data_IF_343603861259
#
_entry.id   IF_343603861259
#
_cell.length_a   1.000
_cell.length_b   1.000
_cell.length_c   1.000
_cell.angle_alpha   90.00
_cell.angle_beta   90.00
_cell.angle_gamma   90.00
#
_symmetry.space_group_name_H-M   'P 1'
#
loop_
_entity.id
_entity.type
_entity.pdbx_description
1 polymer ?
#
# COMPACT_ATOMS: atom_id res chain seq x y z
N UNK A 1 -62.74 -59.20 -33.01
CA UNK A 1 -61.39 -59.33 -33.51
C UNK A 1 -60.43 -57.85 -32.66
N UNK A 2 -59.73 -58.02 -32.21
CA UNK A 2 -59.35 -57.36 -31.18
C UNK A 2 -58.96 -55.63 -31.59
N UNK A 3 -58.91 -54.58 -31.34
CA UNK A 3 -58.35 -53.46 -31.20
C UNK A 3 -56.87 -53.32 -30.96
N UNK A 4 -56.67 -53.01 -31.88
CA UNK A 4 -54.44 -52.73 -31.79
C UNK A 4 -54.35 -50.96 -31.03
N UNK A 5 -54.02 -51.33 -29.86
CA UNK A 5 -53.52 -50.34 -29.06
C UNK A 5 -53.12 -49.42 -29.22
N UNK A 6 -52.73 -48.50 -30.32
CA UNK A 6 -51.14 -47.50 -30.21
C UNK A 6 -51.43 -46.67 -29.17
N UNK A 7 -50.69 -47.29 -28.35
CA UNK A 7 -49.82 -46.51 -27.31
C UNK A 7 -48.77 -46.04 -27.71
N UNK A 8 -48.51 -44.98 -26.63
CA UNK A 8 -47.24 -44.41 -27.16
C UNK A 8 -45.96 -45.44 -27.23
N UNK A 9 -45.13 -45.10 -27.94
CA UNK A 9 -43.79 -45.86 -27.38
C UNK A 9 -43.10 -45.93 -26.13
N UNK A 10 -42.34 -46.54 -25.59
CA UNK A 10 -41.91 -46.88 -24.30
C UNK A 10 -40.44 -45.53 -24.51
N UNK A 11 -40.34 -45.38 -22.96
CA UNK A 11 -39.57 -44.05 -23.15
C UNK A 11 -38.35 -44.16 -23.90
N UNK A 12 -37.79 -45.18 -23.36
CA UNK A 12 -36.70 -45.85 -24.26
C UNK A 12 -36.61 -46.15 -25.97
N UNK A 13 -37.52 -45.97 -25.46
CA UNK A 13 -38.05 -46.53 -27.39
C UNK A 13 -37.91 -45.10 -28.57
N UNK A 14 -38.30 -43.94 -27.47
CA UNK A 14 -38.69 -42.85 -27.74
C UNK A 14 -37.28 -42.00 -27.90
N UNK A 15 -36.76 -42.51 -26.80
CA UNK A 15 -35.66 -41.93 -26.47
C UNK A 15 -34.48 -41.99 -27.40
N UNK A 16 -34.28 -43.72 -27.83
CA UNK A 16 -33.22 -44.19 -29.17
C UNK A 16 -33.57 -43.21 -29.83
N UNK A 17 -35.18 -43.22 -30.60
CA UNK A 17 -35.15 -42.82 -31.94
C UNK A 17 -34.69 -41.74 -32.01
N UNK A 18 -34.97 -40.80 -31.00
CA UNK A 18 -34.32 -39.37 -30.84
C UNK A 18 -33.31 -39.11 -30.77
N UNK A 19 -32.47 -39.45 -30.25
CA UNK A 19 -30.84 -39.91 -30.26
C UNK A 19 -30.45 -40.27 -31.48
N UNK A 20 -31.28 -41.18 -32.28
CA UNK A 20 -30.56 -41.47 -33.46
C UNK A 20 -30.78 -40.26 -34.66
N UNK A 21 -31.73 -39.86 -34.17
CA UNK A 21 -32.45 -38.61 -35.25
C UNK A 21 -31.39 -37.64 -35.35
N UNK A 22 -31.26 -37.17 -34.28
CA UNK A 22 -30.21 -35.89 -33.50
C UNK A 22 -28.68 -36.28 -33.85
N UNK A 23 -28.17 -37.83 -33.76
CA UNK A 23 -27.00 -38.27 -34.20
C UNK A 23 -27.25 -38.03 -35.75
N UNK A 24 -27.87 -38.58 -36.63
CA UNK A 24 -28.06 -38.14 -38.27
C UNK A 24 -28.20 -36.64 -38.56
N UNK A 25 -28.58 -35.69 -37.62
CA UNK A 25 -29.00 -34.32 -37.84
C UNK A 25 -26.97 -34.11 -37.85
N UNK A 26 -26.28 -34.15 -36.85
CA UNK A 26 -25.05 -33.84 -36.63
C UNK A 26 -24.34 -34.25 -37.34
N UNK A 27 -24.45 -35.71 -37.92
CA UNK A 27 -23.87 -36.15 -38.99
C UNK A 27 -24.04 -35.69 -40.67
N UNK A 28 -24.97 -35.09 -40.92
CA UNK A 28 -24.99 -34.36 -41.89
C UNK A 28 -24.38 -32.67 -41.99
N UNK A 29 -24.46 -32.71 -40.69
CA UNK A 29 -23.78 -31.00 -40.68
C UNK A 29 -22.35 -30.72 -39.31
N UNK A 30 -21.12 -32.26 -40.74
CA UNK A 30 -20.10 -32.59 -40.06
C UNK A 30 -19.20 -31.02 -40.14
N UNK A 31 -19.14 -30.03 -40.99
CA UNK A 31 -18.25 -29.20 -41.27
C UNK A 31 -18.69 -27.91 -39.61
N UNK A 32 -20.11 -27.63 -39.40
CA UNK A 32 -20.53 -27.22 -38.56
C UNK A 32 -20.31 -27.64 -37.15
N UNK A 33 -20.41 -29.09 -37.02
CA UNK A 33 -19.53 -30.04 -35.47
C UNK A 33 -17.91 -29.99 -35.81
N UNK A 34 -17.19 -30.36 -36.68
CA UNK A 34 -15.61 -30.12 -36.78
C UNK A 34 -15.41 -28.59 -35.85
N UNK A 35 -15.66 -27.18 -36.78
CA UNK A 35 -15.98 -26.23 -36.14
C UNK A 35 -15.81 -25.88 -34.79
N UNK A 36 -17.20 -26.38 -34.05
CA UNK A 36 -17.45 -26.32 -32.42
C UNK A 36 -16.73 -27.03 -31.96
N UNK A 37 -16.30 -28.09 -32.26
CA UNK A 37 -15.34 -29.12 -32.08
C UNK A 37 -13.51 -28.41 -31.51
N UNK A 38 -13.43 -28.04 -33.01
CA UNK A 38 -11.78 -27.56 -33.00
C UNK A 38 -11.76 -26.09 -32.44
N UNK A 39 -12.99 -25.25 -31.93
CA UNK A 39 -12.57 -23.77 -31.82
C UNK A 39 -12.26 -23.77 -30.19
N UNK A 40 -13.23 -24.93 -29.29
CA UNK A 40 -11.91 -24.76 -28.11
C UNK A 40 -10.66 -25.30 -28.08
N UNK A 41 -10.07 -26.37 -29.13
CA UNK A 41 -8.57 -26.67 -28.75
C UNK A 41 -7.80 -25.26 -29.43
N UNK A 42 -8.46 -24.32 -30.46
CA UNK A 42 -7.90 -23.65 -31.24
C UNK A 42 -7.59 -22.63 -29.73
N UNK A 43 -8.53 -22.25 -29.09
CA UNK A 43 -8.60 -21.55 -28.10
C UNK A 43 -7.52 -21.72 -27.19
N UNK A 44 -7.64 -23.28 -26.63
CA UNK A 44 -6.62 -23.85 -25.89
C UNK A 44 -4.98 -23.36 -26.36
N UNK A 45 -4.72 -23.54 -27.81
CA UNK A 45 -3.53 -23.78 -28.38
C UNK A 45 -3.38 -22.07 -28.01
N UNK A 46 -4.38 -20.79 -28.60
CA UNK A 46 -3.56 -19.69 -28.81
C UNK A 46 -3.30 -19.04 -27.07
N UNK A 47 -3.94 -20.28 -25.92
CA UNK A 47 -4.05 -19.37 -24.25
C UNK A 47 -2.13 -20.07 -24.50
N UNK A 48 -1.90 -21.01 -24.77
CA UNK A 48 -0.48 -21.52 -24.40
C UNK A 48 0.13 -21.07 -25.23
N UNK A 49 0.36 -20.57 -26.41
CA UNK A 49 1.14 -19.78 -27.03
C UNK A 49 1.03 -18.18 -26.46
N UNK A 50 0.18 -17.63 -25.93
CA UNK A 50 0.23 -16.64 -24.97
C UNK A 50 0.67 -16.56 -23.62
N UNK A 51 0.45 -17.71 -22.74
CA UNK A 51 1.25 -17.76 -21.41
C UNK A 51 2.38 -17.93 -21.99
N UNK A 52 3.44 -18.77 -22.94
CA UNK A 52 4.65 -18.86 -23.52
C UNK A 52 5.49 -17.99 -23.72
N UNK A 53 4.56 -17.06 -24.61
CA UNK A 53 5.38 -15.43 -25.06
C UNK A 53 5.26 -14.53 -23.84
N UNK A 54 4.06 -14.49 -22.72
CA UNK A 54 4.40 -13.74 -21.67
C UNK A 54 5.17 -14.12 -20.43
N UNK A 55 5.25 -15.38 -20.39
CA UNK A 55 6.16 -16.24 -19.34
C UNK A 55 7.73 -15.93 -19.76
N UNK A 56 7.93 -16.21 -21.12
CA UNK A 56 9.48 -15.60 -21.27
C UNK A 56 9.75 -14.24 -21.21
N UNK A 57 8.82 -12.95 -21.77
CA UNK A 57 8.69 -12.25 -20.86
C UNK A 57 9.36 -11.77 -19.72
N UNK A 58 8.24 -12.27 -18.58
CA UNK A 58 8.49 -12.47 -17.11
C UNK A 58 9.23 -12.81 -17.02
N UNK A 59 10.52 -13.26 -17.29
CA UNK A 59 11.30 -14.91 -17.36
C UNK A 59 12.71 -13.87 -17.57
N UNK A 60 12.70 -12.79 -17.66
CA UNK A 60 14.05 -11.70 -17.96
C UNK A 60 14.40 -11.21 -16.60
N UNK A 61 16.00 -11.41 -17.08
CA UNK A 61 16.67 -11.65 -15.42
C UNK A 61 16.17 -10.09 -14.41
N UNK A 62 15.73 -8.84 -15.01
CA UNK A 62 15.64 -7.94 -13.86
C UNK A 62 14.37 -8.54 -13.57
N UNK A 63 13.31 -9.21 -13.92
CA UNK A 63 12.52 -9.81 -12.57
C UNK A 63 12.77 -10.87 -11.82
N UNK A 64 14.24 -10.82 -11.93
CA UNK A 64 14.74 -12.25 -10.90
C UNK A 64 15.30 -11.57 -9.55
N UNK A 65 15.65 -12.15 -8.31
CA UNK A 65 16.95 -11.86 -8.18
C UNK A 65 18.27 -12.32 -8.95
N UNK A 66 19.00 -11.21 -8.29
CA UNK A 66 20.44 -11.66 -9.18
C UNK A 66 21.46 -12.56 -8.54
N UNK A 67 22.18 -12.48 -9.15
CA UNK A 67 22.72 -14.09 -8.59
C UNK A 67 24.03 -13.90 -8.86
N UNK A 68 25.36 -14.04 -8.40
CA UNK A 68 26.62 -14.30 -8.67
C UNK A 68 27.28 -16.28 -8.68
N UNK A 69 28.01 -15.83 -9.68
CA UNK A 69 28.87 -17.15 -9.75
C UNK A 69 29.91 -17.35 -8.49
N UNK A 70 29.84 -18.07 -7.52
CA UNK A 70 30.79 -17.93 -6.17
C UNK A 70 31.26 -19.57 -5.92
N UNK A 71 33.01 -19.74 -6.41
CA UNK A 71 33.25 -21.14 -5.93
C UNK A 71 33.53 -20.45 -4.20
N UNK A 72 32.52 -21.48 -3.35
CA UNK A 72 32.54 -21.34 -2.16
C UNK A 72 33.30 -22.20 -1.36
N UNK A 73 33.93 -23.29 -2.63
CA UNK A 73 35.08 -24.49 -1.75
C UNK A 73 36.22 -24.09 -1.97
N UNK A 74 36.20 -23.73 -3.06
CA UNK A 74 37.87 -23.72 -3.83
C UNK A 74 38.30 -24.65 -4.60
N UNK A 75 37.25 -25.24 -5.61
CA UNK A 75 37.03 -26.61 -5.93
C UNK A 75 37.27 -26.37 -7.50
N UNK A 76 37.44 -25.12 -8.18
CA UNK A 76 36.46 -24.32 -9.23
C UNK A 76 35.50 -24.44 -9.44
N UNK A 77 35.15 -25.31 -9.30
CA UNK A 77 33.17 -25.03 -9.18
C UNK A 77 32.23 -23.96 -9.01
N UNK A 78 31.81 -23.19 -9.92
CA UNK A 78 30.89 -22.05 -10.25
C UNK A 78 29.35 -22.54 -8.86
N UNK A 79 29.54 -22.12 -7.77
CA UNK A 79 27.83 -21.96 -7.10
C UNK A 79 26.94 -20.70 -7.28
N UNK A 80 26.00 -20.93 -7.89
CA UNK A 80 25.08 -19.80 -8.07
C UNK A 80 24.37 -19.89 -6.86
N UNK A 81 24.96 -17.96 -6.56
CA UNK A 81 24.25 -17.60 -4.92
C UNK A 81 23.36 -16.38 -5.33
N UNK A 82 22.64 -16.50 -5.04
CA UNK A 82 21.09 -15.35 -5.72
C UNK A 82 21.17 -14.52 -4.17
N UNK A 83 21.67 -13.34 -4.13
CA UNK A 83 21.58 -12.17 -2.90
C UNK A 83 21.05 -11.01 -3.39
N UNK A 84 20.57 -10.27 -2.60
CA UNK A 84 20.43 -8.81 -2.88
C UNK A 84 21.87 -8.01 -2.81
N UNK A 85 22.83 -8.63 -2.61
CA UNK A 85 24.52 -8.03 -3.00
C UNK A 85 24.91 -8.28 -4.65
N UNK A 86 24.21 -8.89 -4.74
CA UNK A 86 24.62 -9.32 -6.31
C UNK A 86 23.09 -9.03 -7.51
N UNK A 87 22.69 -8.24 -6.71
CA UNK A 87 21.36 -7.58 -7.52
C UNK A 87 20.93 -5.78 -8.12
N UNK A 88 20.92 -6.32 -9.04
CA UNK A 88 20.54 -4.56 -9.30
C UNK A 88 19.27 -4.25 -9.15
N UNK A 89 18.90 -2.71 -8.54
CA UNK A 89 17.96 -2.18 -7.73
C UNK A 89 16.24 -2.97 -8.22
N UNK A 90 15.87 -3.50 -9.60
CA UNK A 90 14.63 -3.90 -9.91
C UNK A 90 14.48 -4.85 -9.79
N UNK A 91 16.05 -5.86 -9.66
CA UNK A 91 15.88 -7.49 -9.51
C UNK A 91 15.89 -7.11 -7.51
N UNK A 92 16.64 -6.80 -7.31
CA UNK A 92 16.21 -6.70 -5.17
C UNK A 92 14.58 -6.88 -4.78
N UNK A 93 13.91 -6.23 -5.38
CA UNK A 93 12.55 -6.71 -5.42
C UNK A 93 12.17 -8.13 -4.87
N UNK A 94 12.69 -8.64 -5.92
CA UNK A 94 12.35 -10.26 -5.96
C UNK A 94 13.17 -11.59 -4.90
N UNK A 95 14.09 -10.71 -4.41
CA UNK A 95 14.77 -11.56 -3.69
C UNK A 95 14.21 -12.12 -2.34
N UNK A 96 14.73 -12.83 -1.77
CA UNK A 96 14.78 -13.67 -0.23
C UNK A 96 14.97 -12.79 0.60
N UNK A 97 13.90 -11.90 1.44
CA UNK A 97 14.33 -11.43 2.79
C UNK A 97 14.06 -12.19 4.08
N UNK A 98 15.07 -12.81 4.39
CA UNK A 98 14.57 -13.84 5.56
C UNK A 98 14.57 -12.55 7.07
N UNK A 99 15.61 -11.96 7.12
CA UNK A 99 15.17 -11.06 8.41
C UNK A 99 14.86 -9.33 7.88
N UNK A 100 14.04 -8.73 7.76
CA UNK A 100 13.37 -7.40 7.35
C UNK A 100 14.07 -6.56 8.23
N UNK A 101 14.36 -5.54 7.80
CA UNK A 101 14.86 -4.69 8.86
C UNK A 101 14.28 -3.70 9.73
N UNK A 102 14.38 -3.42 10.81
CA UNK A 102 13.28 -3.07 11.62
C UNK A 102 13.53 -1.71 11.84
N UNK A 103 12.62 -0.83 11.05
CA UNK A 103 12.09 0.84 10.64
C UNK A 103 11.49 1.76 12.11
N UNK A 104 12.22 2.62 12.75
CA UNK A 104 12.08 3.00 13.44
C UNK A 104 10.63 4.07 12.97
N UNK A 105 9.53 4.00 13.74
CA UNK A 105 8.40 4.41 13.21
C UNK A 105 8.43 6.10 13.27
N UNK A 106 7.91 6.46 12.04
CA UNK A 106 8.26 7.98 11.80
C UNK A 106 7.06 8.85 11.71
N UNK A 107 7.07 9.56 11.90
CA UNK A 107 5.33 10.50 10.80
C UNK A 107 5.69 11.04 9.73
N UNK A 108 4.58 11.07 9.16
CA UNK A 108 4.53 11.86 7.91
C UNK A 108 4.55 13.13 7.97
N UNK A 109 6.02 13.96 7.48
CA UNK A 109 5.95 15.44 7.98
C UNK A 109 6.09 16.13 6.31
N UNK A 110 5.72 17.40 5.78
CA UNK A 110 5.56 17.62 4.81
C UNK A 110 6.71 18.82 4.62
N UNK A 111 7.13 18.73 3.23
CA UNK A 111 8.49 19.52 2.66
C UNK A 111 8.25 20.43 2.92
N UNK A 112 9.46 21.52 3.21
CA UNK A 112 9.73 22.45 3.70
C UNK A 112 8.88 23.92 2.91
N UNK A 113 8.42 23.41 1.68
CA UNK A 113 8.22 24.35 0.62
C UNK A 113 6.67 24.21 0.71
N UNK A 114 6.00 23.06 1.61
CA UNK A 114 4.60 22.90 1.31
C UNK A 114 4.22 23.17 2.94
N UNK A 115 4.83 23.23 3.79
CA UNK A 115 4.43 23.40 5.20
C UNK A 115 3.42 24.66 5.53
N UNK A 116 2.36 24.26 6.19
CA UNK A 116 1.60 25.77 6.16
C UNK A 116 2.04 26.65 6.90
N UNK A 117 2.09 27.96 6.44
CA UNK A 117 2.19 29.14 6.41
C UNK A 117 0.47 30.27 6.59
N UNK A 118 1.00 31.23 7.18
CA UNK A 118 -0.53 32.42 6.97
C UNK A 118 -0.55 32.62 5.41
N UNK A 119 -2.04 32.62 4.79
CA UNK A 119 -2.17 33.36 3.66
C UNK A 119 -3.83 33.30 3.91
N UNK A 120 -4.31 34.52 2.40
CA UNK A 120 -5.43 35.07 2.37
C UNK A 120 -6.41 33.71 2.60
N UNK A 121 -6.14 32.41 2.49
CA UNK A 121 -7.19 31.35 2.46
C UNK A 121 -7.32 30.36 3.63
N UNK A 122 -5.68 30.67 4.35
CA UNK A 122 -5.90 30.54 5.37
C UNK A 122 -5.23 31.38 6.58
N UNK A 123 -6.43 32.67 6.66
CA UNK A 123 -5.74 33.87 7.91
C UNK A 123 -5.63 33.56 9.08
N UNK A 124 -4.71 32.45 9.43
CA UNK A 124 -4.63 32.53 10.76
C UNK A 124 -3.18 33.17 11.14
N UNK A 125 -3.24 33.89 12.42
CA UNK A 125 -1.97 34.76 12.61
C UNK A 125 -0.93 34.04 13.40
N UNK A 126 -1.35 32.86 14.01
CA UNK A 126 -0.32 31.98 14.72
C UNK A 126 0.41 31.38 13.90
N UNK A 127 0.13 31.12 12.27
CA UNK A 127 0.56 30.32 11.39
C UNK A 127 2.02 31.46 11.30
N UNK A 128 3.07 30.81 10.34
CA UNK A 128 4.68 31.48 10.41
C UNK A 128 4.09 32.20 8.89
N UNK A 129 4.95 33.56 8.79
CA UNK A 129 4.66 33.85 7.24
C UNK A 129 5.56 32.76 6.19
N UNK A 130 4.77 33.29 5.14
CA UNK A 130 5.06 32.57 4.24
C UNK A 130 7.06 32.48 3.42
N UNK A 131 7.56 33.60 3.62
CA UNK A 131 8.79 33.95 3.52
C UNK A 131 9.77 32.75 4.26
N UNK A 132 9.64 31.90 5.31
CA UNK A 132 10.03 30.47 5.70
C UNK A 132 10.24 30.17 4.92
N UNK A 133 9.29 29.50 3.94
CA UNK A 133 9.34 28.45 3.18
C UNK A 133 10.45 28.65 2.03
N UNK A 134 10.53 29.91 1.34
CA UNK A 134 11.90 29.80 0.49
C UNK A 134 13.25 29.74 1.22
N UNK A 135 13.43 29.89 2.89
CA UNK A 135 14.46 29.49 3.70
C UNK A 135 14.31 28.17 4.12
N UNK A 136 13.63 27.33 3.92
CA UNK A 136 13.33 25.93 4.50
C UNK A 136 13.13 26.01 5.74
N UNK A 137 12.80 27.18 6.57
CA UNK A 137 12.53 27.34 7.84
C UNK A 137 11.61 27.06 8.72
N UNK A 138 10.42 27.15 7.88
CA UNK A 138 9.22 26.41 8.58
C UNK A 138 8.94 25.54 9.49
N UNK A 139 8.34 25.87 10.80
CA UNK A 139 8.27 24.70 11.53
C UNK A 139 7.22 24.06 10.80
N UNK A 140 6.77 23.03 11.45
CA UNK A 140 6.04 21.85 11.15
C UNK A 140 5.03 22.11 12.19
N UNK A 141 3.46 22.10 11.37
CA UNK A 141 2.63 22.59 12.35
C UNK A 141 1.42 21.09 12.66
N UNK A 142 1.49 21.51 13.99
CA UNK A 142 0.15 20.44 14.45
C UNK A 142 -1.00 21.22 15.32
N UNK A 143 -2.30 20.35 14.84
CA UNK A 143 -3.34 21.21 15.44
C UNK A 143 -4.02 20.17 16.22
N UNK A 144 -4.45 20.62 17.61
CA UNK A 144 -5.52 19.84 18.23
C UNK A 144 -6.23 20.89 18.71
N UNK A 145 -7.43 20.06 19.19
CA UNK A 145 -8.70 20.24 19.61
C UNK A 145 -9.24 19.31 20.94
N UNK A 146 -10.34 19.71 21.45
CA UNK A 146 -11.20 19.10 22.63
C UNK A 146 -12.24 19.97 23.57
N UNK A 147 -12.94 19.12 24.54
CA UNK A 147 -13.68 19.95 25.42
C UNK A 147 -13.08 20.50 26.37
N UNK A 148 -11.89 19.60 27.06
CA UNK A 148 -10.89 20.85 27.73
C UNK A 148 -9.36 21.21 27.00
N UNK A 149 -9.75 23.01 27.14
CA UNK A 149 -8.45 23.16 26.52
C UNK A 149 -7.46 23.19 27.58
N UNK A 150 -7.37 23.62 28.48
CA UNK A 150 -6.05 23.42 29.06
C UNK A 150 -5.66 21.47 29.49
N UNK A 151 -6.02 20.92 29.28
CA UNK A 151 -5.97 19.43 29.17
C UNK A 151 -5.25 19.25 27.49
N UNK A 152 -5.63 19.75 26.65
CA UNK A 152 -5.68 19.53 25.40
C UNK A 152 -4.49 20.12 25.30
N UNK A 153 -4.00 21.17 25.96
CA UNK A 153 -2.90 21.69 25.98
C UNK A 153 -1.00 21.09 26.63
N UNK A 154 -1.82 20.92 28.01
CA UNK A 154 -1.15 19.76 28.50
C UNK A 154 -0.17 18.55 27.55
N UNK A 155 -1.49 17.79 27.19
CA UNK A 155 -1.41 16.55 25.96
C UNK A 155 -0.26 16.80 25.20
N UNK A 156 -0.66 18.06 24.17
CA UNK A 156 0.05 18.27 23.19
C UNK A 156 1.53 18.44 23.02
N UNK A 157 1.34 19.49 24.29
CA UNK A 157 2.76 19.85 24.51
C UNK A 157 3.64 18.64 25.41
N UNK A 158 3.07 17.50 25.69
CA UNK A 158 3.78 16.40 26.07
C UNK A 158 3.90 15.72 24.94
N UNK A 159 3.76 15.84 23.57
CA UNK A 159 3.55 15.24 22.42
C UNK A 159 5.12 15.43 21.92
N UNK A 160 5.72 16.63 22.05
CA UNK A 160 7.26 17.01 21.60
C UNK A 160 8.12 17.43 22.27
N UNK A 161 8.82 16.71 22.33
CA UNK A 161 10.30 17.15 23.42
C UNK A 161 11.03 18.14 23.68
N UNK A 162 11.63 18.61 24.91
CA UNK A 162 12.13 19.89 23.77
C UNK A 162 13.96 20.00 24.18
N UNK A 163 14.03 18.07 24.54
CA UNK A 163 15.85 17.83 23.74
C UNK A 163 15.41 16.47 23.37
N UNK A 164 16.55 16.06 22.64
CA UNK A 164 16.81 14.72 22.10
C UNK A 164 17.76 14.16 23.49
N UNK A 165 17.82 13.26 24.17
CA UNK A 165 18.58 12.43 24.85
C UNK A 165 19.29 11.39 24.31
N UNK A 166 19.97 11.57 22.98
CA UNK A 166 20.47 10.35 22.29
C UNK A 166 22.10 10.44 22.89
N UNK A 167 22.14 9.07 23.09
CA UNK A 167 23.38 8.36 23.56
C UNK A 167 24.14 8.40 22.64
N UNK A 168 25.43 8.27 22.92
CA UNK A 168 26.44 8.49 22.56
C UNK A 168 26.93 7.11 21.18
N UNK A 169 25.85 6.49 20.89
CA UNK A 169 26.04 5.18 20.29
C UNK A 169 24.87 5.72 19.08
N UNK A 170 25.07 6.17 18.05
CA UNK A 170 24.21 6.77 17.34
C UNK A 170 23.51 5.64 15.96
N UNK A 171 22.95 4.88 16.82
CA UNK A 171 22.15 3.92 16.14
C UNK A 171 20.88 4.56 15.84
N UNK A 172 20.44 3.04 14.54
CA UNK A 172 18.87 3.49 14.12
C UNK A 172 17.57 2.90 14.99
N UNK A 173 18.47 2.33 16.04
CA UNK A 173 17.43 2.12 17.40
C UNK A 173 17.18 3.12 18.20
N UNK A 174 18.05 3.90 18.32
CA UNK A 174 18.13 5.30 19.16
C UNK A 174 17.17 6.25 18.82
N UNK A 175 16.58 6.21 17.12
CA UNK A 175 15.74 7.08 16.54
C UNK A 175 14.15 6.71 17.11
N UNK A 176 13.80 5.74 17.61
CA UNK A 176 12.52 5.57 18.24
C UNK A 176 12.03 5.83 19.08
N UNK A 177 13.47 6.80 19.93
CA UNK A 177 13.44 7.59 21.08
C UNK A 177 12.55 8.79 20.73
N UNK A 178 13.09 9.62 19.78
CA UNK A 178 13.09 10.56 19.06
C UNK A 178 11.63 10.73 18.39
N UNK A 179 11.31 12.19 18.18
CA UNK A 179 9.78 12.33 17.73
C UNK A 179 10.46 12.21 16.23
N UNK A 180 10.70 11.56 15.08
CA UNK A 180 11.25 11.77 13.84
C UNK A 180 9.90 11.25 12.91
N UNK A 181 10.07 12.18 12.06
CA UNK A 181 9.20 12.08 10.60
C UNK A 181 10.23 12.41 9.42
N UNK A 182 9.43 11.52 8.33
CA UNK A 182 9.72 11.91 7.18
C UNK A 182 8.97 12.36 6.00
N UNK A 183 8.95 13.42 5.26
CA UNK A 183 8.19 13.74 3.91
C UNK A 183 8.48 12.99 2.79
N UNK A 184 9.48 12.34 2.93
CA UNK A 184 9.64 10.87 1.69
C UNK A 184 7.83 10.18 1.39
N UNK A 185 7.50 9.77 0.34
CA UNK A 185 6.60 9.57 -0.19
C UNK A 185 6.51 8.09 0.28
N UNK A 186 5.70 7.25 1.39
CA UNK A 186 5.53 5.97 1.59
C UNK A 186 5.44 4.95 0.34
N UNK A 187 5.91 3.56 0.59
CA UNK A 187 6.24 2.66 -0.06
C UNK A 187 4.75 2.00 -0.35
N UNK A 188 4.38 0.86 -1.00
CA UNK A 188 3.73 -0.29 -0.93
C UNK A 188 3.80 -1.03 -0.44
N UNK A 189 5.72 -1.31 0.18
CA UNK A 189 6.14 -2.40 1.07
C UNK A 189 6.92 -1.49 2.17
N UNK A 190 7.39 -2.06 3.30
CA UNK A 190 8.02 -1.66 4.83
C UNK A 190 9.58 -2.40 4.49
N UNK A 191 10.14 -3.06 3.20
CA UNK A 191 11.20 -3.92 3.19
C UNK A 191 12.31 -3.31 2.99
N UNK A 192 12.25 -1.70 2.60
CA UNK A 192 12.76 -0.53 2.23
C UNK A 192 12.01 0.65 2.40
N UNK A 193 12.12 1.64 3.38
CA UNK A 193 11.76 2.66 3.36
C UNK A 193 12.12 3.90 3.20
N UNK A 194 11.37 4.47 2.16
CA UNK A 194 12.33 5.93 1.43
C UNK A 194 12.77 6.55 2.28
N UNK A 195 12.06 7.00 3.65
CA UNK A 195 13.08 7.57 4.60
C UNK A 195 14.52 7.44 4.70
N UNK A 196 14.93 6.02 4.69
CA UNK A 196 16.35 5.96 5.02
C UNK A 196 17.51 6.16 3.63
N UNK A 197 16.87 5.82 2.56
CA UNK A 197 17.53 5.30 1.06
C UNK A 197 17.67 6.88 0.40
N UNK A 198 16.50 7.70 0.24
CA UNK A 198 16.05 8.77 -0.60
C UNK A 198 16.98 9.70 -0.65
N UNK A 199 17.78 9.54 0.51
CA UNK A 199 18.58 10.76 0.43
C UNK A 199 17.76 12.33 1.41
N UNK A 200 16.99 12.20 1.88
CA UNK A 200 16.45 13.07 2.61
C UNK A 200 16.63 13.31 3.86
N UNK A 201 16.62 14.28 4.41
CA UNK A 201 17.06 14.29 6.09
C UNK A 201 15.65 13.62 7.15
N UNK A 202 15.84 12.64 7.85
CA UNK A 202 15.18 12.56 8.52
C UNK A 202 14.73 13.70 9.67
N UNK A 203 13.15 14.27 9.90
CA UNK A 203 13.21 15.31 10.80
C UNK A 203 12.81 14.69 12.61
N UNK A 204 13.91 15.44 12.87
CA UNK A 204 13.55 15.49 14.68
C UNK A 204 12.27 16.57 14.97
N UNK A 205 11.71 16.40 15.67
CA UNK A 205 10.15 17.36 15.92
C UNK A 205 10.23 17.45 17.15
N UNK A 206 10.48 19.21 17.72
CA UNK A 206 11.11 19.12 19.12
C UNK A 206 9.99 20.28 19.09
N UNK A 207 10.07 20.82 20.61
CA UNK A 207 9.47 22.14 20.78
C UNK A 207 10.31 23.19 20.32
N UNK A 208 11.72 23.31 20.51
CA UNK A 208 12.46 24.37 19.88
C UNK A 208 13.49 24.01 19.89
N UNK A 209 14.16 24.20 18.56
CA UNK A 209 15.87 23.99 18.06
C UNK A 209 16.91 24.43 18.83
N UNK A 210 17.78 24.01 19.19
CA UNK A 210 19.03 24.81 19.47
C UNK A 210 19.63 24.75 17.90
N UNK A 211 20.62 26.05 18.09
CA UNK A 211 21.51 25.73 16.69
C UNK A 211 22.54 24.91 16.72
N UNK A 212 22.67 24.60 15.28
CA UNK A 212 23.31 23.13 14.39
C UNK A 212 23.02 22.04 15.54
N UNK A 213 21.91 21.75 15.89
CA UNK A 213 20.91 20.63 15.68
C UNK A 213 20.30 19.72 14.58
N UNK A 214 22.16 19.57 14.12
CA UNK A 214 22.14 18.37 12.71
C UNK A 214 22.94 17.89 13.57
N UNK A 215 22.60 16.56 13.17
CA UNK A 215 23.42 15.14 13.44
C UNK A 215 23.01 13.98 12.44
N UNK A 216 24.07 13.10 12.23
CA UNK A 216 24.44 11.98 11.09
C UNK A 216 24.24 10.76 12.25
N UNK A 217 23.63 9.51 11.90
CA UNK A 217 23.06 8.15 12.70
C UNK A 217 23.61 7.38 11.61
N UNK A 218 23.89 6.56 11.72
CA UNK A 218 24.76 5.02 10.74
C UNK A 218 23.06 3.85 10.49
N UNK A 219 22.73 3.82 9.65
CA UNK A 219 21.95 2.90 8.88
C UNK A 219 22.19 2.13 8.30
N UNK A 220 22.27 0.81 9.16
CA UNK A 220 22.60 -0.75 8.75
C UNK A 220 21.54 -0.73 7.18
N UNK A 221 21.23 -0.29 6.00
CA UNK A 221 20.25 -1.34 4.96
C UNK A 221 20.33 -1.83 4.58
N UNK A 222 20.02 -3.45 5.20
CA UNK A 222 20.34 -5.02 4.63
C UNK A 222 22.05 -5.52 4.69
N UNK A 223 22.57 -4.95 3.36
CA UNK A 223 24.35 -4.96 3.28
C UNK A 223 24.96 -3.89 3.10
N UNK A 224 24.39 -2.38 3.18
CA UNK A 224 25.29 -1.60 3.10
C UNK A 224 24.85 -1.02 4.32
N UNK A 225 25.95 -0.20 4.53
CA UNK A 225 25.65 1.30 5.62
C UNK A 225 25.31 2.41 4.88
N UNK A 226 24.67 3.18 5.23
CA UNK A 226 24.60 4.68 5.34
C UNK A 226 24.67 5.76 6.22
N UNK A 227 25.09 6.84 6.18
CA UNK A 227 25.12 8.08 7.16
C UNK A 227 23.36 8.87 6.86
N UNK A 228 22.48 8.67 7.68
CA UNK A 228 21.71 9.34 7.96
C UNK A 228 21.36 11.04 8.18
N UNK A 229 20.96 12.14 7.89
CA UNK A 229 21.16 13.10 8.46
C UNK A 229 19.96 13.22 8.90
N UNK A 230 19.96 13.50 10.09
CA UNK A 230 19.08 14.00 11.11
C UNK A 230 19.31 15.42 11.61
N UNK A 231 18.08 16.34 11.60
CA UNK A 231 17.72 17.79 11.20
C UNK A 231 16.61 17.75 12.26
N UNK A 232 17.09 18.80 13.33
CA UNK A 232 15.88 19.53 14.05
C UNK A 232 14.97 20.49 13.58
N UNK A 233 13.28 19.65 13.84
CA UNK A 233 12.69 21.07 13.44
C UNK A 233 11.53 21.21 13.98
N UNK A 234 11.15 22.69 14.56
CA UNK A 234 10.46 22.67 15.75
C UNK A 234 8.92 22.31 15.20
N UNK A 235 8.26 21.60 16.20
CA UNK A 235 6.80 21.38 15.90
C UNK A 235 6.01 22.53 16.72
N UNK A 236 5.61 22.74 15.49
CA UNK A 236 4.30 24.21 16.16
C UNK A 236 2.72 23.57 16.50
N UNK A 237 2.49 23.63 17.52
CA UNK A 237 1.21 23.53 18.25
C UNK A 237 0.27 24.25 18.26
N UNK A 238 -0.80 24.04 17.57
CA UNK A 238 -2.02 24.71 17.64
C UNK A 238 -3.29 25.08 17.85
N UNK A 239 -3.89 25.59 18.83
CA UNK A 239 -5.24 25.64 19.43
C UNK A 239 -6.65 25.52 17.83
N UNK A 240 -7.43 24.72 18.08
CA UNK A 240 -8.20 25.12 17.36
C UNK A 240 -9.45 24.95 17.97
N UNK A 241 -10.63 25.71 17.94
CA UNK A 241 -11.69 25.82 19.31
C UNK A 241 -12.52 24.94 19.17
N UNK A 242 -12.54 23.75 17.31
CA UNK A 242 -13.54 23.19 17.04
C UNK A 242 -12.96 21.96 16.04
N UNK A 243 -13.18 20.87 16.25
CA UNK A 243 -12.69 19.79 15.08
C UNK A 243 -13.29 20.10 14.34
N UNK A 244 -14.64 21.45 13.67
CA UNK A 244 -14.70 21.74 12.45
C UNK A 244 -13.85 22.41 11.50
N UNK A 245 -13.02 23.58 12.65
CA UNK A 245 -12.37 24.69 12.39
C UNK A 245 -11.11 23.78 12.16
N UNK A 246 -10.56 23.09 12.54
CA UNK A 246 -9.34 21.88 12.03
C UNK A 246 -9.80 21.35 10.17
N UNK A 247 -11.15 20.35 10.21
CA UNK A 247 -11.03 20.08 9.37
C UNK A 247 -11.41 20.83 8.24
N UNK A 248 -12.01 22.34 8.24
CA UNK A 248 -11.79 23.61 7.13
C UNK A 248 -11.12 23.59 7.15
N UNK A 249 -9.63 23.80 8.37
CA UNK A 249 -8.15 24.23 7.58
C UNK A 249 -7.60 23.42 6.78
N UNK A 250 -7.73 21.85 7.27
CA UNK A 250 -7.15 20.72 6.65
C UNK A 250 -7.51 20.85 5.59
N UNK A 251 -8.77 20.76 5.01
CA UNK A 251 -9.45 21.24 3.81
C UNK A 251 -9.31 22.06 2.94
N UNK A 252 -8.89 23.30 3.36
CA UNK A 252 -8.26 24.09 3.00
C UNK A 252 -6.95 24.16 2.47
N UNK A 253 -5.78 23.41 3.24
CA UNK A 253 -4.56 23.08 3.37
C UNK A 253 -4.56 22.16 1.59
N UNK A 254 -5.24 21.62 1.41
CA UNK A 254 -5.18 20.62 0.08
C UNK A 254 -5.27 21.69 -0.49
N UNK A 255 -4.22 21.11 -2.25
CA UNK A 255 -4.60 21.86 -2.92
C UNK A 255 -5.78 22.03 -4.09
N UNK A 256 -6.56 20.77 -3.75
CA UNK A 256 -8.00 21.18 -4.30
C UNK A 256 -9.18 21.50 -3.86
N UNK A 257 -8.84 21.73 -2.36
CA UNK A 257 -10.03 22.10 -1.10
C UNK A 257 -9.77 23.81 -1.18
N UNK A 258 -8.83 24.36 -1.87
CA UNK A 258 -9.12 26.22 -2.03
C UNK A 258 -8.87 26.40 -3.43
N UNK A 259 -9.46 27.54 -4.03
CA UNK A 259 -9.73 28.44 -5.04
C UNK A 259 -8.02 28.91 -5.83
N UNK A 260 -7.23 29.22 -4.66
CA UNK A 260 -5.91 29.78 -5.08
C UNK A 260 -4.55 28.62 -5.51
N UNK A 261 -5.24 27.11 -5.45
CA UNK A 261 -4.80 25.93 -5.07
C UNK A 261 -3.69 25.84 -4.63
N UNK A 262 -2.93 26.70 -3.59
CA UNK A 262 -1.78 26.13 -2.40
C UNK A 262 -1.97 25.89 -1.91
N UNK A 263 -0.54 24.74 -1.52
CA UNK A 263 -0.72 24.03 -0.32
C UNK A 263 -0.18 24.48 0.86
N UNK A 264 -0.98 24.28 1.97
CA UNK A 264 -0.60 23.90 3.17
C UNK A 264 -0.74 22.83 3.95
N UNK A 265 0.40 22.37 4.17
CA UNK A 265 0.33 20.70 4.56
C UNK A 265 1.02 21.20 5.86
N UNK A 266 -0.18 20.37 7.38
CA UNK A 266 0.19 20.20 8.15
C UNK A 266 0.15 18.94 8.52
N UNK A 267 0.94 18.30 9.65
CA UNK A 267 1.66 17.17 9.81
C UNK A 267 0.02 15.90 10.16
N UNK A 268 -0.56 16.66 11.41
CA UNK A 268 -1.71 15.87 11.63
C UNK A 268 -2.54 16.33 12.64
N UNK A 269 -3.58 16.17 12.73
CA UNK A 269 -4.29 17.18 13.50
C UNK A 269 -4.81 16.01 15.34
N UNK A 270 -5.18 16.40 16.37
CA UNK A 270 -5.44 15.60 17.32
C UNK A 270 -7.11 16.38 17.62
N UNK A 271 -8.07 15.25 18.36
CA UNK A 271 -9.37 15.89 18.77
C UNK A 271 -9.16 14.81 19.97
N UNK A 272 -9.07 15.42 21.40
CA UNK A 272 -9.02 14.85 22.30
C UNK A 272 -10.62 14.66 22.71
N UNK A 273 -11.62 15.55 22.37
CA UNK A 273 -12.91 14.71 22.70
C UNK A 273 -13.32 15.25 23.72
N UNK A 274 -13.62 14.19 24.83
CA UNK A 274 -14.16 14.09 26.46
C UNK A 274 -12.69 13.39 26.94
N UNK A 275 -12.18 13.61 26.50
CA UNK A 275 -10.95 12.94 27.62
C UNK A 275 -11.04 13.31 29.06
N UNK A 276 -10.75 12.64 29.60
CA UNK A 276 -10.21 13.25 30.92
C UNK A 276 -9.36 11.89 31.69
N UNK A 277 -9.19 11.84 33.13
CA UNK A 277 -8.28 11.31 33.83
C UNK A 277 -8.65 9.42 34.04
N UNK A 278 -10.02 9.40 33.38
CA UNK A 278 -10.56 8.46 33.60
C UNK A 278 -10.92 7.43 31.94
N UNK A 279 -10.67 8.33 30.88
CA UNK A 279 -11.29 8.18 29.86
C UNK A 279 -10.63 8.60 28.83
N UNK A 280 -10.21 7.83 27.90
CA UNK A 280 -9.73 8.41 26.56
C UNK A 280 -9.84 7.98 25.54
N UNK A 281 -10.40 8.86 24.69
CA UNK A 281 -10.98 9.38 23.66
C UNK A 281 -10.61 10.36 22.89
N UNK A 282 -9.73 9.96 21.55
CA UNK A 282 -9.02 10.22 20.80
C UNK A 282 -9.14 10.54 18.78
N UNK A 283 -9.55 11.25 18.57
CA UNK A 283 -9.41 11.88 16.90
C UNK A 283 -8.52 11.39 16.55
N UNK A 284 -7.42 11.00 15.35
CA UNK A 284 -6.62 11.95 14.79
C UNK A 284 -6.89 11.99 13.33
N UNK A 285 -6.68 13.09 12.99
CA UNK A 285 -6.32 13.28 11.53
C UNK A 285 -4.99 13.83 10.88
N UNK A 286 -5.05 12.77 9.73
CA UNK A 286 -3.74 12.49 9.12
C UNK A 286 -3.93 12.86 7.56
N UNK A 287 -2.63 13.11 6.87
CA UNK A 287 -2.91 12.90 5.13
C UNK A 287 -2.79 12.00 4.43
N UNK A 288 -4.10 11.36 3.85
CA UNK A 288 -3.77 10.14 3.40
C UNK A 288 -3.44 10.06 1.31
N UNK A 289 -2.98 11.35 1.27
CA UNK A 289 -2.82 11.59 -0.13
C UNK A 289 -1.82 10.59 -0.79
N UNK A 290 -1.17 9.90 -0.23
CA UNK A 290 -0.04 9.17 -0.37
C UNK A 290 -0.58 7.67 -0.51
N UNK A 291 -1.87 7.66 -0.26
CA UNK A 291 -2.31 6.03 0.09
C UNK A 291 -2.37 5.60 -1.43
N UNK A 292 -2.62 6.52 -2.25
CA UNK A 292 -3.24 6.20 -3.39
C UNK A 292 -4.18 4.88 -3.97
N UNK A 293 -4.83 5.07 -3.38
CA UNK A 293 -6.36 4.14 -3.11
C UNK A 293 -7.14 4.00 -4.23
N UNK A 294 -7.01 3.62 -5.35
CA UNK A 294 -7.72 2.92 -6.32
C UNK A 294 -8.42 1.62 -6.81
N UNK A 295 -8.43 0.90 -5.25
CA UNK A 295 -9.36 0.05 -5.41
C UNK A 295 -8.72 -1.61 -5.76
N UNK A 296 -7.65 -1.10 -7.23
CA UNK A 296 -6.83 -2.43 -7.72
C UNK A 296 -5.82 -2.08 -7.83
N UNK A 297 -5.42 -1.77 -6.88
CA UNK A 297 -3.41 -2.04 -6.82
C UNK A 297 -3.15 -1.16 -5.39
N UNK A 298 -1.81 -1.98 -5.14
CA UNK A 298 -1.55 -1.86 -3.82
C UNK A 298 -1.55 -0.82 -3.02
N UNK A 299 -1.65 -0.80 -1.86
CA UNK A 299 -1.76 0.60 -1.21
C UNK A 299 -0.46 1.20 -0.35
N UNK A 300 -0.45 2.30 -0.76
CA UNK A 300 0.96 2.78 0.30
C UNK A 300 0.81 2.84 1.55
N UNK A 301 2.07 2.08 2.17
CA UNK A 301 1.74 1.83 3.96
C UNK A 301 2.34 3.23 4.21
N UNK A 302 0.74 4.02 5.15
CA UNK A 302 1.24 5.50 5.40
C UNK A 302 1.47 5.37 6.78
N UNK A 303 2.25 6.10 7.42
CA UNK A 303 3.05 6.47 8.40
C UNK A 303 2.30 6.68 10.05
N UNK A 304 0.94 6.00 9.75
CA UNK A 304 0.22 6.39 11.09
C UNK A 304 0.54 6.15 11.90
N UNK A 305 1.31 4.72 12.78
CA UNK A 305 1.05 4.23 14.23
C UNK A 305 2.25 4.97 14.76
N UNK A 306 2.76 6.03 14.33
CA UNK A 306 3.80 7.04 15.25
C UNK A 306 3.12 8.05 15.59
N UNK A 307 1.48 8.67 15.11
CA UNK A 307 0.54 9.43 15.55
C UNK A 307 0.24 8.69 16.88
N UNK A 308 -0.36 7.48 16.79
CA UNK A 308 -1.43 7.37 17.49
C UNK A 308 -0.37 6.90 18.54
N UNK A 309 0.82 6.28 18.72
CA UNK A 309 2.02 6.26 19.90
C UNK A 309 2.03 7.92 20.42
N UNK A 310 2.30 8.95 19.78
CA UNK A 310 2.57 10.41 20.15
C UNK A 310 0.99 10.19 21.37
N UNK A 311 0.05 10.35 20.87
CA UNK A 311 -1.40 10.61 21.50
C UNK A 311 -1.47 9.89 23.01
N UNK A 312 -1.01 8.35 22.63
CA UNK A 312 -1.02 7.60 23.29
C UNK A 312 -0.14 7.93 24.87
N UNK A 313 1.20 7.97 24.16
CA UNK A 313 2.11 8.41 25.30
C UNK A 313 2.08 9.73 26.22
N UNK A 314 0.97 10.64 25.14
CA UNK A 314 0.82 11.75 25.81
C UNK A 314 -0.39 11.87 26.97
N UNK A 315 -0.90 10.86 27.37
CA UNK A 315 -2.05 10.66 27.61
C UNK A 315 -1.21 9.97 28.84
N UNK A 316 -0.64 9.05 28.62
CA UNK A 316 -0.09 8.02 29.77
C UNK A 316 1.13 9.14 30.91
N UNK A 317 1.69 10.10 30.34
CA UNK A 317 2.20 11.19 30.85
C UNK A 317 1.57 11.77 32.27
N UNK A 318 0.47 12.39 31.36
CA UNK A 318 -0.38 13.10 32.33
C UNK A 318 -0.99 12.26 33.25
N UNK A 319 -1.20 11.35 33.13
CA UNK A 319 -2.00 10.32 34.17
C UNK A 319 -0.67 9.73 35.34
N UNK A 320 0.36 9.27 34.51
CA UNK A 320 1.63 8.61 35.60
C UNK A 320 2.35 9.74 35.79
N UNK A 321 2.50 10.81 34.94
CA UNK A 321 3.89 11.26 34.97
C UNK A 321 5.15 11.23 34.00
N UNK A 322 5.98 12.32 33.91
CA UNK A 322 6.75 12.15 32.98
C UNK A 322 7.99 11.46 32.31
N UNK A 323 7.89 10.17 33.25
CA UNK A 323 8.95 9.20 33.11
C UNK A 323 8.09 7.85 32.14
N UNK A 324 6.30 8.21 31.92
CA UNK A 324 5.69 7.17 31.84
C UNK A 324 5.92 6.94 30.56
N UNK A 325 6.53 6.19 29.90
CA UNK A 325 5.88 6.17 27.85
C UNK A 325 6.34 4.60 27.92
N UNK A 326 5.10 4.13 26.94
CA UNK A 326 5.04 2.91 26.29
C UNK A 326 6.10 3.34 24.54
N UNK A 327 6.71 2.71 24.80
CA UNK A 327 8.34 2.53 23.43
C UNK A 327 8.03 2.13 22.22
N UNK A 328 7.46 2.79 21.16
CA UNK A 328 7.26 1.83 20.00
C UNK A 328 8.86 2.00 19.16
N UNK A 329 9.63 0.81 19.40
CA UNK A 329 10.67 0.48 18.80
C UNK A 329 10.81 0.30 17.11
N UNK A 330 9.95 0.08 16.54
CA UNK A 330 9.90 -0.40 15.02
C UNK A 330 8.65 -1.37 14.42
N UNK A 331 8.76 -0.57 13.54
CA UNK A 331 7.73 -1.27 12.23
C UNK A 331 8.60 -2.17 11.07
N UNK A 332 7.87 -3.30 11.60
CA UNK A 332 9.20 -4.43 10.35
C UNK A 332 7.86 -5.33 9.07
N UNK A 333 8.88 -5.57 8.13
CA UNK A 333 7.54 -6.95 7.38
C UNK A 333 8.15 -8.23 7.76
N UNK A 334 7.22 -8.97 7.60
CA UNK A 334 7.40 -10.75 7.41
C UNK A 334 8.31 -11.06 6.47
N UNK A 335 9.07 -12.16 7.12
CA UNK A 335 9.98 -12.78 6.20
C UNK A 335 9.70 -12.93 4.52
N UNK A 336 10.43 -13.19 3.55
CA UNK A 336 10.12 -12.85 2.52
C UNK A 336 10.86 -14.14 1.92
N UNK A 337 10.57 -15.39 1.19
CA UNK A 337 10.88 -15.70 0.01
C UNK A 337 11.16 -15.15 -1.15
N UNK A 338 12.34 -15.82 -2.05
CA UNK A 338 12.24 -15.85 -3.50
C UNK A 338 10.85 -15.68 -4.02
N UNK A 339 10.93 -14.32 -4.60
CA UNK A 339 9.66 -14.24 -5.12
C UNK A 339 9.61 -14.30 -6.93
N UNK A 340 8.38 -15.22 -7.74
CA UNK A 340 8.67 -14.49 -9.24
C UNK A 340 7.67 -14.34 -9.90
N UNK A 341 7.33 -13.11 -10.51
CA UNK A 341 6.28 -12.95 -11.09
C UNK A 341 5.66 -14.04 -12.33
N UNK A 342 4.63 -14.79 -11.65
CA UNK A 342 3.73 -15.61 -12.79
C UNK A 342 2.46 -14.61 -13.01
N UNK A 343 2.00 -14.80 -14.37
CA UNK A 343 0.70 -14.59 -14.74
C UNK A 343 -0.12 -16.05 -15.12
N UNK A 344 -0.86 -16.09 -14.15
CA UNK A 344 -1.71 -17.54 -15.04
C UNK A 344 -3.19 -17.06 -15.43
N UNK A 345 -3.36 -16.95 -16.99
CA UNK A 345 -4.41 -16.20 -17.62
C UNK A 345 -5.75 -17.49 -17.64
N UNK A 346 -5.48 -18.57 -17.56
CA UNK A 346 -5.89 -19.43 -17.00
C UNK A 346 -7.40 -19.23 -16.09
N UNK A 347 -6.32 -18.94 -15.26
CA UNK A 347 -7.27 -18.16 -14.27
C UNK A 347 -7.59 -16.84 -14.07
N UNK A 348 -7.33 -15.90 -14.57
CA UNK A 348 -7.67 -14.79 -15.02
C UNK A 348 -8.75 -14.51 -16.03
N UNK A 349 -8.36 -15.19 -17.16
CA UNK A 349 -9.15 -15.43 -18.23
C UNK A 349 -11.02 -16.86 -18.34
N UNK A 350 -10.66 -17.41 -17.23
CA UNK A 350 -11.62 -18.31 -17.16
C UNK A 350 -13.08 -18.32 -17.23
N UNK A 351 -13.52 -17.04 -16.61
CA UNK A 351 -15.02 -17.15 -17.05
C UNK A 351 -15.54 -16.58 -17.94
N UNK A 352 -14.25 -15.81 -18.69
CA UNK A 352 -15.11 -15.61 -20.03
C UNK A 352 -14.90 -16.86 -20.69
N UNK A 353 -13.79 -17.42 -20.89
CA UNK A 353 -13.60 -18.96 -21.34
C UNK A 353 -14.91 -19.82 -21.29
N UNK A 354 -15.45 -19.88 -19.67
CA UNK A 354 -16.30 -20.65 -19.71
C UNK A 354 -17.56 -20.26 -20.68
N UNK A 355 -17.90 -18.55 -20.56
CA UNK A 355 -18.78 -18.39 -20.90
C UNK A 355 -18.86 -18.71 -22.58
N UNK A 356 -17.77 -18.03 -23.42
CA UNK A 356 -17.56 -18.59 -24.54
C UNK A 356 -17.90 -19.72 -25.03
N UNK A 357 -17.17 -20.84 -24.43
CA UNK A 357 -17.55 -22.01 -24.40
C UNK A 357 -19.01 -23.19 -24.37
N UNK A 358 -19.59 -22.17 -23.18
CA UNK A 358 -20.89 -22.79 -23.23
C UNK A 358 -21.74 -22.32 -24.11
N UNK A 359 -21.75 -20.59 -23.96
CA UNK A 359 -23.05 -20.00 -25.07
C UNK A 359 -22.72 -20.44 -26.39
N UNK A 360 -21.16 -21.32 -26.78
CA UNK A 360 -21.39 -21.39 -27.89
C UNK A 360 -21.86 -23.00 -28.85
N UNK A 361 -22.50 -23.87 -27.36
CA UNK A 361 -23.64 -24.91 -27.56
C UNK A 361 -24.90 -23.94 -27.91
N UNK A 362 -25.57 -22.92 -27.08
CA UNK A 362 -26.46 -22.40 -27.21
C UNK A 362 -26.91 -22.62 -28.39
N UNK A 363 -26.64 -22.12 -29.78
CA UNK A 363 -27.13 -21.88 -31.17
C UNK A 363 -27.54 -23.19 -31.63
N UNK A 364 -26.27 -24.55 -30.93
CA UNK A 364 -26.82 -25.91 -31.58
C UNK A 364 -28.20 -26.21 -31.06
N UNK A 365 -28.91 -26.22 -29.41
CA UNK A 365 -29.62 -26.50 -29.26
C UNK A 365 -30.88 -25.85 -29.48
N UNK A 366 -30.28 -24.75 -29.65
CA UNK A 366 -31.85 -23.53 -30.47
C UNK A 366 -31.86 -24.35 -32.11
N UNK A 367 -30.97 -24.46 -32.77
CA UNK A 367 -31.23 -24.97 -34.26
C UNK A 367 -31.89 -26.20 -33.81
N UNK A 368 -31.53 -27.00 -32.99
CA UNK A 368 -32.03 -28.56 -32.73
C UNK A 368 -33.97 -28.16 -32.94
N UNK A 369 -33.71 -27.29 -31.80
CA UNK A 369 -35.30 -26.88 -31.45
C UNK A 369 -36.19 -26.89 -32.34
N UNK A 370 -35.78 -25.61 -32.99
CA UNK A 370 -36.41 -24.73 -34.58
C UNK A 370 -36.70 -25.93 -35.07
N UNK A 371 -36.06 -26.80 -35.67
CA UNK A 371 -35.84 -27.95 -36.49
C UNK A 371 -36.84 -29.19 -36.68
N UNK A 372 -36.65 -29.38 -34.90
CA UNK A 372 -38.01 -30.04 -34.61
C UNK A 372 -39.05 -29.15 -34.44
N UNK A 373 -39.54 -28.05 -34.64
CA UNK A 373 -40.69 -27.12 -34.40
C UNK A 373 -41.32 -27.00 -35.94
N UNK A 374 -40.40 -27.14 -36.72
CA UNK A 374 -40.24 -26.97 -38.14
C UNK A 374 -41.06 -28.19 -38.79
N UNK A 375 -40.54 -29.07 -38.41
CA UNK A 375 -40.32 -30.62 -39.11
C UNK A 375 -41.23 -31.84 -38.42
N UNK A 376 -41.92 -31.25 -37.46
CA UNK A 376 -43.15 -32.00 -36.70
C UNK A 376 -44.02 -30.59 -36.26
#
# INVERSE_FOLDING_TARGET
MAETSHGPASFWTQADALLRKNLTFQKRNVRTNIRLISFPFILCLLLVLIQNLVNHELDKPENKCGCACIDTNGDGRCEEVCSLEHSSLDQGAWCPIPNPPQWPPLLQVPAPEYRAVASNVIPFSDLPNESCRRTGSCPVTLLFTGNNQSLGQTLAGSMFTSSASLNSSRSLDSLANIVGGSESMPQFTNFLDPAFYSGLPIYNLQRQCTPNSTFYADVQITSFGKEQEIKCVQGLQLWRNTSSEINDELYKGYRKGNSERKINEIVAAYDFLNSNENNFNVTIWYNSTYKNDSGNVPIGLLRVPRSVNLASNAYLQFLRGPGTKIQFDFVKEMPKHESRLRLDFSSLLGTLFFTWVIIQLFPVVLTALVYEKQQN
#
